data_IF_144140580258
#
_entry.id   IF_144140580258
#
_cell.length_a   1.000
_cell.length_b   1.000
_cell.length_c   1.000
_cell.angle_alpha   90.00
_cell.angle_beta   90.00
_cell.angle_gamma   90.00
#
_symmetry.space_group_name_H-M   'P 1'
#
loop_
_entity.id
_entity.type
_entity.pdbx_description
1 polymer ?
#
# COMPACT_ATOMS: atom_id res chain seq x y z
N UNK A 1 15.25 0.80 31.62
CA UNK A 1 13.74 0.38 32.36
C UNK A 1 12.82 0.48 31.26
N UNK A 2 12.78 -0.31 30.52
CA UNK A 2 12.21 -0.29 29.65
C UNK A 2 10.04 -0.26 29.78
N UNK A 3 10.00 0.60 29.96
CA UNK A 3 8.26 0.45 29.85
C UNK A 3 7.90 0.14 28.51
N UNK A 4 7.26 -1.30 28.85
CA UNK A 4 6.15 -1.87 27.95
C UNK A 4 5.09 -1.65 28.68
N UNK A 5 4.16 -0.52 27.80
CA UNK A 5 3.16 -0.46 28.06
C UNK A 5 2.85 -1.37 27.04
N UNK A 6 2.03 -2.53 27.70
CA UNK A 6 1.15 -3.50 27.56
C UNK A 6 -0.08 -3.26 27.83
N UNK A 7 -0.78 -2.03 26.46
CA UNK A 7 -2.20 -2.04 26.49
C UNK A 7 -3.00 -3.39 26.35
N UNK A 8 -2.76 -3.32 27.12
CA UNK A 8 -4.08 -4.82 27.57
C UNK A 8 -5.30 -3.98 26.74
N UNK A 9 -5.89 -4.29 25.87
CA UNK A 9 -6.95 -3.32 25.12
C UNK A 9 -7.74 -5.05 25.38
N UNK A 10 -8.24 -5.53 25.71
CA UNK A 10 -9.47 -6.75 26.43
C UNK A 10 -10.89 -6.53 25.26
N UNK A 11 -10.12 -6.16 24.10
CA UNK A 11 -11.32 -6.22 22.80
C UNK A 11 -10.80 -7.63 22.07
N UNK A 12 -11.73 -8.21 21.91
CA UNK A 12 -11.53 -9.29 20.99
C UNK A 12 -11.41 -8.70 20.09
N UNK A 13 -10.04 -9.61 18.77
CA UNK A 13 -9.84 -8.82 17.50
C UNK A 13 -10.76 -9.28 16.86
N UNK A 14 -11.08 -8.78 15.65
CA UNK A 14 -11.55 -8.88 14.39
C UNK A 14 -11.25 -9.83 13.70
N UNK A 15 -12.59 -10.51 12.48
CA UNK A 15 -12.01 -11.85 12.11
C UNK A 15 -12.55 -11.33 10.60
N UNK A 16 -12.02 -11.69 9.82
CA UNK A 16 -11.99 -11.75 7.85
C UNK A 16 -12.90 -12.86 7.95
N UNK A 17 -13.88 -12.93 6.55
CA UNK A 17 -14.54 -14.05 6.49
C UNK A 17 -13.42 -14.89 5.93
N UNK A 18 -12.59 -14.97 6.04
CA UNK A 18 -11.19 -16.58 5.68
C UNK A 18 -10.20 -16.67 6.45
N UNK A 19 -10.98 -15.99 7.75
CA UNK A 19 -10.26 -16.56 9.49
C UNK A 19 -10.14 -17.88 9.56
N UNK A 20 -11.08 -18.55 8.93
CA UNK A 20 -11.17 -20.47 9.73
C UNK A 20 -10.41 -20.88 8.54
N UNK A 21 -10.61 -19.89 7.21
CA UNK A 21 -9.33 -20.91 6.31
C UNK A 21 -8.37 -20.59 6.66
N UNK A 22 -7.61 -19.26 6.93
CA UNK A 22 -6.40 -19.14 7.69
C UNK A 22 -6.09 -20.32 8.46
N UNK A 23 -6.99 -20.48 9.71
CA UNK A 23 -6.64 -21.42 10.68
C UNK A 23 -6.39 -22.73 9.83
N UNK A 24 -7.27 -23.16 9.16
CA UNK A 24 -6.86 -24.80 8.71
C UNK A 24 -5.93 -24.94 7.72
N UNK A 25 -5.44 -23.73 6.72
CA UNK A 25 -4.16 -23.44 6.19
C UNK A 25 -2.66 -23.70 7.44
N UNK A 26 -3.14 -23.52 8.33
CA UNK A 26 -1.86 -24.11 9.86
C UNK A 26 -1.45 -22.12 9.98
N UNK A 27 -1.98 -21.00 9.43
CA UNK A 27 -1.91 -19.70 9.86
C UNK A 27 -1.17 -19.52 11.11
N UNK A 28 0.10 -19.03 11.22
CA UNK A 28 0.18 -17.85 12.58
C UNK A 28 -0.74 -16.78 12.74
N UNK A 29 -1.61 -16.70 13.32
CA UNK A 29 -2.52 -15.65 13.32
C UNK A 29 -1.39 -14.54 14.95
N UNK A 30 -1.70 -13.24 14.20
CA UNK A 30 -1.35 -12.13 14.55
C UNK A 30 -2.04 -10.97 15.05
N UNK A 31 -2.27 -10.49 15.77
CA UNK A 31 -2.78 -9.13 15.58
C UNK A 31 -2.04 -7.94 14.99
N UNK A 32 -3.44 -7.12 14.30
CA UNK A 32 -2.65 -6.42 12.81
C UNK A 32 -3.85 -5.54 12.56
N UNK A 33 -3.72 -4.33 13.08
CA UNK A 33 -4.78 -3.59 12.79
C UNK A 33 -6.14 -3.46 13.51
N UNK A 34 -5.98 -4.45 14.37
CA UNK A 34 -7.55 -4.94 15.30
C UNK A 34 -8.11 -6.09 14.63
N UNK A 35 -7.20 -7.05 13.46
CA UNK A 35 -7.74 -7.67 12.60
C UNK A 35 -6.95 -9.00 13.65
N UNK A 36 -7.70 -10.36 13.86
CA UNK A 36 -6.50 -11.60 13.63
C UNK A 36 -6.05 -12.07 12.64
N UNK A 37 -4.96 -11.72 11.56
CA UNK A 37 -4.29 -11.81 10.29
C UNK A 37 -3.25 -13.08 10.58
N UNK A 38 -3.02 -13.88 9.39
CA UNK A 38 -2.16 -14.30 9.35
C UNK A 38 -1.04 -14.12 8.95
N UNK A 39 0.50 -14.22 9.92
CA UNK A 39 1.44 -13.48 9.61
C UNK A 39 2.40 -14.52 8.77
N UNK A 40 2.25 -15.68 9.17
CA UNK A 40 3.02 -16.83 8.18
C UNK A 40 2.38 -18.29 8.11
N UNK A 41 2.39 -19.08 7.14
CA UNK A 41 1.85 -20.61 7.53
C UNK A 41 2.83 -21.24 7.69
N UNK A 42 2.19 -22.51 7.92
CA UNK A 42 2.77 -23.94 8.46
C UNK A 42 3.84 -24.45 7.13
N UNK A 43 5.19 -24.52 7.45
CA UNK A 43 5.59 -24.88 5.90
C UNK A 43 6.41 -23.92 5.47
N UNK A 44 5.96 -22.62 5.79
CA UNK A 44 6.91 -21.65 5.11
C UNK A 44 7.21 -20.96 5.96
N UNK A 45 8.86 -20.59 5.67
CA UNK A 45 9.49 -19.08 6.15
C UNK A 45 9.41 -17.89 5.31
N UNK A 46 8.84 -16.94 5.85
CA UNK A 46 8.98 -15.19 5.45
C UNK A 46 9.55 -15.23 3.91
N UNK A 47 10.86 -16.15 3.53
CA UNK A 47 11.70 -15.81 2.47
C UNK A 47 11.25 -16.60 1.84
N UNK A 48 10.67 -18.05 1.68
CA UNK A 48 9.90 -18.88 0.79
C UNK A 48 9.06 -18.14 0.14
N UNK A 49 8.56 -17.83 1.25
CA UNK A 49 6.91 -16.96 0.80
C UNK A 49 7.18 -15.67 -0.19
N UNK A 50 7.74 -15.14 -0.24
CA UNK A 50 8.30 -14.18 -1.16
C UNK A 50 9.35 -14.39 -2.46
N UNK A 51 9.97 -15.26 -1.85
CA UNK A 51 10.65 -15.92 -3.36
C UNK A 51 9.62 -16.40 -4.35
N UNK A 52 8.72 -16.97 -3.56
CA UNK A 52 7.51 -17.91 -4.30
C UNK A 52 6.80 -16.69 -5.01
N UNK A 53 6.38 -15.89 -4.25
CA UNK A 53 4.98 -14.77 -4.74
C UNK A 53 6.29 -13.80 -6.47
N UNK A 54 7.54 -13.68 -6.00
CA UNK A 54 8.16 -13.25 -7.01
C UNK A 54 8.31 -14.22 -8.39
N UNK A 55 8.06 -15.49 -7.97
CA UNK A 55 7.98 -16.58 -9.41
C UNK A 55 6.46 -16.73 -9.73
N UNK A 56 5.48 -17.10 -8.90
CA UNK A 56 4.50 -17.82 -9.25
C UNK A 56 3.25 -16.97 -8.62
N UNK A 57 2.13 -17.30 -8.10
CA UNK A 57 1.23 -16.44 -7.77
C UNK A 57 0.99 -16.61 -6.01
N UNK A 58 1.07 -15.43 -5.38
CA UNK A 58 0.86 -15.46 -4.02
C UNK A 58 -0.74 -15.02 -3.72
N UNK A 59 -0.96 -15.80 -2.44
CA UNK A 59 -2.82 -15.40 -2.28
C UNK A 59 -2.79 -14.72 -0.97
N UNK A 60 -2.85 -13.30 -0.97
CA UNK A 60 -2.75 -12.27 0.74
C UNK A 60 -4.46 -12.01 0.79
N UNK A 61 -4.74 -12.31 1.92
CA UNK A 61 -6.18 -11.87 2.71
C UNK A 61 -6.23 -10.32 3.08
N UNK A 62 -6.31 -9.36 2.36
CA UNK A 62 -6.58 -7.67 2.45
C UNK A 62 -7.58 -7.32 2.63
N UNK A 63 -8.55 -8.11 3.18
CA UNK A 63 -10.06 -7.87 3.58
C UNK A 63 -10.30 -6.77 4.64
N UNK A 64 -9.16 -6.93 5.49
CA UNK A 64 -9.00 -6.10 6.89
C UNK A 64 -9.14 -4.31 6.38
N UNK A 65 -8.83 -3.82 4.94
CA UNK A 65 -8.85 -2.82 4.72
C UNK A 65 -10.05 -2.26 3.93
N UNK A 66 -10.51 -1.10 4.29
CA UNK A 66 -11.61 -0.70 4.46
C UNK A 66 -12.69 -0.20 2.55
N UNK A 67 -13.43 -1.23 1.93
CA UNK A 67 -13.84 -1.14 0.74
C UNK A 67 -15.09 0.09 1.11
N UNK A 68 -15.11 1.57 0.53
CA UNK A 68 -16.07 2.52 0.14
C UNK A 68 -16.44 2.84 -0.91
N UNK A 69 -17.44 3.53 -1.21
CA UNK A 69 -18.06 4.06 -2.23
C UNK A 69 -18.33 5.62 -2.24
N UNK A 70 -17.92 6.82 -2.76
CA UNK A 70 -17.90 8.30 -2.84
C UNK A 70 -18.75 8.31 -3.73
N UNK A 71 -20.62 8.88 -3.96
CA UNK A 71 -21.13 9.16 -4.73
C UNK A 71 -22.23 10.47 -4.72
N UNK A 72 -22.55 11.09 -5.64
CA UNK A 72 -23.08 12.57 -5.84
C UNK A 72 -22.42 13.77 -6.57
N UNK A 73 -23.18 14.33 -6.70
CA UNK A 73 -23.16 15.61 -7.86
C UNK A 73 -21.45 16.82 -7.17
N UNK A 74 -21.26 16.64 -5.55
CA UNK A 74 -20.33 17.60 -5.71
C UNK A 74 -18.72 16.13 -5.05
N UNK A 75 -18.90 15.32 -5.47
CA UNK A 75 -18.10 13.88 -5.09
C UNK A 75 -16.65 14.32 -5.51
N UNK A 76 -16.80 14.47 -6.83
CA UNK A 76 -15.37 15.39 -7.57
C UNK A 76 -14.67 16.61 -6.34
N UNK A 77 -15.56 17.71 -6.28
CA UNK A 77 -15.29 18.69 -5.91
C UNK A 77 -14.34 18.22 -4.15
N UNK A 78 -15.25 17.32 -3.13
CA UNK A 78 -14.97 16.64 -2.44
C UNK A 78 -13.59 15.62 -2.29
N UNK A 79 -13.30 15.12 -3.39
CA UNK A 79 -12.29 14.53 -3.39
C UNK A 79 -11.19 15.26 -4.14
N UNK A 80 -11.38 16.65 -4.92
CA UNK A 80 -10.39 17.46 -5.20
C UNK A 80 -9.92 18.74 -3.95
N UNK A 81 -10.70 18.77 -2.83
CA UNK A 81 -10.92 19.58 -1.60
C UNK A 81 -9.72 18.84 -0.96
N UNK A 82 -9.52 17.46 -0.72
CA UNK A 82 -8.84 16.39 0.12
C UNK A 82 -7.87 15.68 -0.53
N UNK A 83 -7.68 15.61 -1.34
CA UNK A 83 -6.28 15.12 -2.17
C UNK A 83 -6.18 15.80 -3.69
N UNK A 84 -4.47 15.87 -4.04
CA UNK A 84 -3.71 16.25 -4.98
C UNK A 84 -4.08 16.15 -6.41
N UNK A 85 -4.84 14.94 -6.24
CA UNK A 85 -4.97 13.56 -7.40
C UNK A 85 -6.17 14.91 -8.47
N UNK A 86 -6.41 14.99 -10.07
CA UNK A 86 -7.16 15.03 -11.22
C UNK A 86 -8.34 13.64 -11.03
N UNK A 87 -9.15 13.63 -10.31
CA UNK A 87 -9.58 12.86 -10.65
C UNK A 87 -11.17 12.49 -11.19
N UNK A 88 -11.61 14.36 -11.84
CA UNK A 88 -12.56 15.25 -13.34
C UNK A 88 -11.77 14.19 -14.36
N UNK A 89 -10.48 14.26 -14.57
CA UNK A 89 -9.99 13.43 -16.01
C UNK A 89 -9.25 12.38 -15.95
N UNK A 90 -9.96 11.75 -14.56
CA UNK A 90 -9.38 10.39 -14.48
C UNK A 90 -10.18 9.52 -15.66
N UNK A 91 -9.95 8.43 -16.42
CA UNK A 91 -10.58 7.61 -17.02
C UNK A 91 -11.36 6.89 -16.29
N UNK A 92 -12.72 6.36 -17.04
CA UNK A 92 -13.80 5.72 -16.53
C UNK A 92 -13.57 3.98 -16.07
N UNK A 93 -13.38 3.35 -15.18
CA UNK A 93 -12.64 2.20 -15.20
C UNK A 93 -11.17 2.19 -14.56
N UNK A 94 -10.72 3.59 -14.50
CA UNK A 94 -9.77 3.66 -14.06
C UNK A 94 -9.08 4.09 -12.38
N UNK A 95 -8.06 3.52 -11.63
CA UNK A 95 -7.87 4.04 -10.01
C UNK A 95 -6.64 5.21 -10.42
N UNK A 96 -5.98 5.67 -9.51
CA UNK A 96 -4.82 6.12 -8.81
C UNK A 96 -4.44 5.95 -7.36
N UNK A 97 -3.19 5.59 -7.50
CA UNK A 97 -3.13 5.94 -5.90
C UNK A 97 -2.86 7.21 -5.56
N UNK A 98 -3.53 7.98 -4.35
CA UNK A 98 -3.54 8.99 -4.40
C UNK A 98 -3.36 8.69 -2.61
N UNK A 99 -3.57 10.54 -1.77
CA UNK A 99 -3.48 10.75 -0.42
C UNK A 99 -3.88 11.76 -0.10
N UNK A 100 -4.46 11.16 1.25
CA UNK A 100 -5.72 12.56 1.89
C UNK A 100 -4.73 12.83 2.74
N UNK A 101 -5.30 14.30 2.42
CA UNK A 101 -4.37 15.55 2.81
C UNK A 101 -5.04 16.02 4.08
N UNK A 102 -4.63 16.60 5.36
CA UNK A 102 -4.94 17.17 6.23
C UNK A 102 -4.95 18.95 5.85
N UNK A 103 -5.54 19.82 6.51
CA UNK A 103 -5.14 21.44 6.10
C UNK A 103 -3.83 21.86 5.87
N UNK A 104 -2.65 21.36 6.60
CA UNK A 104 -1.27 21.47 6.57
C UNK A 104 -0.50 20.71 5.50
N UNK A 105 -1.00 19.89 4.16
CA UNK A 105 -0.50 18.90 3.81
C UNK A 105 0.18 17.96 3.70
N UNK A 106 -0.28 17.52 5.27
CA UNK A 106 0.39 16.27 5.71
C UNK A 106 -0.56 15.11 5.57
N UNK A 107 -0.06 14.07 5.29
CA UNK A 107 -0.93 12.68 4.82
C UNK A 107 -1.50 11.91 5.88
N UNK A 108 -3.13 12.04 6.00
CA UNK A 108 -3.87 11.32 6.39
C UNK A 108 -3.88 9.94 6.16
N UNK A 109 -4.22 9.19 4.76
CA UNK A 109 -3.81 8.37 4.27
C UNK A 109 -3.20 7.81 3.45
N UNK A 110 -2.82 6.96 2.40
CA UNK A 110 -2.34 6.62 1.04
C UNK A 110 -3.58 5.68 0.59
N UNK A 111 -4.27 5.99 -0.50
CA UNK A 111 -5.45 5.15 -1.18
C UNK A 111 -5.41 4.63 -2.09
N UNK A 112 -6.05 4.03 -2.75
CA UNK A 112 -6.76 3.87 -4.40
C UNK A 112 -8.07 4.33 -4.07
N UNK A 113 -8.06 5.35 -5.67
CA UNK A 113 -8.95 5.69 -5.58
C UNK A 113 -9.87 5.45 -6.82
N UNK A 114 -10.84 4.29 -7.36
CA UNK A 114 -11.39 4.38 -8.74
C UNK A 114 -12.41 5.07 -8.82
N UNK A 115 -12.19 5.43 -9.94
CA UNK A 115 -13.54 6.31 -10.97
C UNK A 115 -14.12 5.17 -11.61
N UNK A 116 -15.37 5.27 -10.83
CA UNK A 116 -16.58 3.81 -11.37
C UNK A 116 -17.21 4.61 -12.73
N UNK A 117 -17.64 6.17 -12.66
CA UNK A 117 -18.48 7.09 -13.08
C UNK A 117 -17.58 8.35 -12.66
N UNK A 118 -18.80 8.76 -13.66
CA UNK A 118 -18.81 10.26 -13.26
C UNK A 118 -19.12 10.41 -12.06
N UNK A 119 -18.85 10.95 -11.03
CA UNK A 119 -18.92 11.29 -9.62
C UNK A 119 -19.80 10.21 -9.11
N UNK A 120 -18.83 9.02 -9.02
CA UNK A 120 -18.84 7.68 -8.50
C UNK A 120 -17.02 6.99 -8.47
N UNK A 121 -16.73 7.14 -7.22
CA UNK A 121 -15.78 6.79 -6.77
C UNK A 121 -15.78 5.19 -6.10
N UNK A 122 -15.07 4.10 -6.21
CA UNK A 122 -14.52 3.28 -5.37
C UNK A 122 -13.20 3.27 -4.64
N UNK A 123 -13.36 3.33 -3.12
CA UNK A 123 -12.17 3.71 -2.68
C UNK A 123 -11.96 2.62 -1.62
N UNK A 124 -10.17 2.59 -1.60
CA UNK A 124 -9.85 1.48 -0.82
C UNK A 124 -8.55 1.62 0.30
N UNK A 125 -9.30 2.16 1.27
CA UNK A 125 -8.16 2.74 2.55
C UNK A 125 -7.26 1.74 3.71
N UNK A 126 -6.10 1.85 4.22
CA UNK A 126 -5.51 1.54 4.57
C UNK A 126 -6.45 0.63 6.45
N UNK A 127 -6.15 -0.25 6.44
CA UNK A 127 -6.64 -1.14 7.19
C UNK A 127 -6.17 -0.17 8.85
N UNK A 128 -5.28 0.21 9.16
CA UNK A 128 -4.37 1.05 10.25
C UNK A 128 -5.53 1.70 10.50
N UNK A 129 -5.92 2.38 9.35
CA UNK A 129 -6.66 3.85 9.14
C UNK A 129 -7.84 4.38 9.28
N UNK A 130 -8.23 3.04 9.08
CA UNK A 130 -10.07 2.70 9.16
C UNK A 130 -10.91 3.62 9.87
N UNK A 131 -10.68 4.21 10.99
CA UNK A 131 -11.21 4.66 12.39
C UNK A 131 -10.96 6.16 11.87
N UNK A 132 -10.01 6.51 11.72
CA UNK A 132 -9.31 7.75 11.09
C UNK A 132 -9.94 8.39 9.88
N UNK A 133 -9.66 7.96 8.72
CA UNK A 133 -10.19 8.14 7.55
C UNK A 133 -11.92 7.99 7.85
N UNK A 134 -12.79 7.31 8.41
CA UNK A 134 -14.24 7.21 8.63
C UNK A 134 -14.61 8.53 9.34
N UNK A 135 -13.87 9.18 10.47
CA UNK A 135 -13.90 10.35 10.93
C UNK A 135 -13.53 11.59 10.10
N UNK A 136 -12.62 11.43 9.12
CA UNK A 136 -12.34 12.85 8.19
C UNK A 136 -12.68 12.61 7.41
N UNK A 137 -13.29 11.50 6.71
CA UNK A 137 -14.22 12.09 5.15
C UNK A 137 -15.87 11.81 5.60
N UNK A 138 -16.31 11.28 6.67
CA UNK A 138 -17.62 12.00 7.15
C UNK A 138 -17.81 13.35 7.90
N UNK A 139 -16.72 13.81 8.25
CA UNK A 139 -16.62 15.61 8.42
C UNK A 139 -16.51 15.95 7.33
N UNK A 140 -15.70 15.72 6.07
CA UNK A 140 -15.38 16.55 4.88
C UNK A 140 -16.84 16.16 4.12
N UNK A 141 -17.72 15.47 3.88
CA UNK A 141 -19.11 14.76 3.24
C UNK A 141 -20.22 15.46 3.79
N UNK A 142 -20.07 15.73 5.22
CA UNK A 142 -21.16 16.55 5.71
C UNK A 142 -21.21 18.07 4.94
N UNK A 143 -20.24 18.15 4.55
CA UNK A 143 -20.24 19.85 4.13
C UNK A 143 -21.06 20.11 2.30
N UNK A 144 -20.97 18.65 1.51
CA UNK A 144 -21.14 18.79 0.30
C UNK A 144 -22.53 18.02 0.07
N UNK A 145 -23.07 18.02 -1.19
CA UNK A 145 -24.08 17.43 -1.57
C UNK A 145 -23.28 16.15 -2.35
N UNK A 146 -22.96 15.17 -1.45
CA UNK A 146 -22.19 13.89 -1.90
C UNK A 146 -22.57 12.59 -0.75
N UNK A 147 -22.30 11.31 -0.54
CA UNK A 147 -22.01 10.40 0.39
C UNK A 147 -21.24 9.61 -0.44
N UNK A 148 -20.71 9.42 1.28
CA UNK A 148 -19.25 8.12 1.23
C UNK A 148 -20.16 7.28 2.13
N UNK A 149 -20.37 6.12 1.84
CA UNK A 149 -21.12 4.37 2.20
C UNK A 149 -19.69 3.67 2.24
N UNK A 150 -19.76 3.09 3.63
CA UNK A 150 -18.61 1.98 3.04
C UNK A 150 -19.30 0.27 3.01
N UNK A 151 -18.42 -0.30 1.71
CA UNK A 151 -19.36 -1.55 1.11
C UNK A 151 -18.79 -2.51 2.17
N UNK A 152 -20.63 -2.69 2.46
CA UNK A 152 -20.25 -4.27 3.52
C UNK A 152 -20.78 -5.44 3.13
N UNK A 153 -20.23 -6.35 3.34
CA UNK A 153 -20.71 -8.10 2.97
C UNK A 153 -19.43 -8.69 1.80
N UNK A 154 -18.26 -7.86 1.98
CA UNK A 154 -17.18 -8.04 0.66
C UNK A 154 -15.71 -8.45 1.57
N UNK A 155 -15.07 -9.58 1.06
CA UNK A 155 -13.66 -9.48 1.15
C UNK A 155 -12.62 -9.01 0.12
N UNK A 156 -11.51 -9.18 0.07
CA UNK A 156 -10.91 -8.14 -0.90
C UNK A 156 -9.30 -9.29 -0.72
N UNK A 157 -8.97 -9.56 -1.84
CA UNK A 157 -7.93 -10.77 -1.86
C UNK A 157 -6.78 -10.23 -3.04
N UNK A 158 -5.95 -10.20 -2.55
CA UNK A 158 -4.85 -9.89 -3.41
C UNK A 158 -3.84 -11.21 -3.79
N UNK A 159 -4.07 -11.60 -5.50
CA UNK A 159 -3.62 -12.71 -5.62
C UNK A 159 -2.33 -11.52 -6.91
N UNK A 160 -1.14 -11.94 -6.81
CA UNK A 160 0.45 -11.08 -6.68
C UNK A 160 1.37 -11.96 -7.51
N UNK A 161 1.74 -11.85 -8.33
CA UNK A 161 3.12 -12.40 -8.72
C UNK A 161 2.57 -12.64 -10.37
N UNK A 162 4.10 -13.11 -11.00
CA UNK A 162 3.89 -13.18 -12.34
C UNK A 162 2.96 -14.65 -12.80
N UNK A 163 2.29 -15.19 -12.67
CA UNK A 163 1.72 -16.42 -11.92
C UNK A 163 0.12 -16.19 -12.47
N UNK A 164 -0.54 -14.33 -11.43
CA UNK A 164 -1.69 -14.34 -11.00
C UNK A 164 -2.39 -14.07 -11.99
N UNK A 165 -2.08 -13.97 -13.28
CA UNK A 165 -3.40 -13.68 -14.69
C UNK A 165 -3.27 -15.11 -14.94
N UNK A 166 -2.82 -16.43 -15.70
CA UNK A 166 -2.76 -17.33 -15.33
C UNK A 166 -3.87 -18.45 -14.20
N UNK A 167 -3.80 -17.94 -13.33
CA UNK A 167 -4.45 -18.83 -12.41
C UNK A 167 -5.88 -17.87 -12.16
N UNK A 168 -6.17 -16.59 -12.51
CA UNK A 168 -7.45 -15.71 -12.07
C UNK A 168 -8.16 -16.25 -13.59
N UNK A 169 -7.64 -16.17 -14.43
CA UNK A 169 -8.01 -16.36 -15.93
C UNK A 169 -8.83 -17.90 -16.19
N UNK A 170 -8.63 -18.75 -15.31
CA UNK A 170 -8.86 -20.29 -14.94
C UNK A 170 -10.42 -19.94 -14.39
N UNK A 171 -10.77 -19.18 -13.55
CA UNK A 171 -11.91 -18.96 -12.71
C UNK A 171 -13.04 -17.90 -13.53
N UNK A 172 -12.09 -16.86 -14.28
CA UNK A 172 -13.35 -16.21 -15.11
C UNK A 172 -13.99 -16.88 -16.41
N UNK A 173 -15.23 -16.02 -16.89
CA UNK A 173 -15.72 -16.73 -18.13
C UNK A 173 -14.80 -16.82 -19.07
N UNK A 174 -14.87 -17.46 -20.16
CA UNK A 174 -13.89 -17.72 -21.41
C UNK A 174 -14.08 -16.68 -22.20
N UNK A 175 -15.08 -15.86 -22.02
CA UNK A 175 -15.15 -14.41 -22.92
C UNK A 175 -14.67 -13.21 -22.69
N UNK A 176 -14.27 -13.81 -20.89
CA UNK A 176 -13.47 -12.11 -20.18
C UNK A 176 -12.06 -12.00 -20.67
N UNK A 177 -11.90 -10.82 -20.91
CA UNK A 177 -10.94 -10.45 -21.63
C UNK A 177 -9.90 -9.35 -20.51
N UNK A 178 -9.56 -10.70 -19.67
CA UNK A 178 -8.40 -10.05 -18.36
C UNK A 178 -7.35 -9.26 -18.69
N UNK A 179 -6.65 -10.13 -20.17
CA UNK A 179 -5.27 -9.45 -20.41
C UNK A 179 -5.41 -8.64 -20.96
N UNK A 180 -6.61 -7.67 -21.28
CA UNK A 180 -7.35 -6.38 -21.42
C UNK A 180 -7.52 -5.71 -20.49
N UNK A 181 -7.23 -5.73 -19.02
CA UNK A 181 -7.08 -5.13 -17.86
C UNK A 181 -5.89 -4.74 -17.86
N UNK A 182 -5.71 -3.32 -17.95
CA UNK A 182 -4.33 -3.01 -17.40
C UNK A 182 -3.77 -2.34 -16.39
N UNK A 183 -2.73 -2.52 -15.87
CA UNK A 183 -2.10 -1.58 -14.35
C UNK A 183 -3.12 -0.48 -14.06
N UNK A 184 -3.41 -0.16 -13.05
CA UNK A 184 -4.26 0.83 -12.51
C UNK A 184 -5.92 0.61 -12.71
N UNK A 185 -6.28 -0.39 -14.15
CA UNK A 185 -7.61 -0.35 -14.44
C UNK A 185 -8.13 -1.29 -13.66
N UNK A 186 -9.90 -0.88 -13.03
CA UNK A 186 -10.70 -1.64 -12.58
C UNK A 186 -11.89 -2.37 -13.37
N UNK A 187 -12.38 -3.84 -13.54
CA UNK A 187 -13.52 -3.79 -14.18
C UNK A 187 -14.33 -4.83 -13.53
N UNK A 188 -15.83 -5.45 -13.76
CA UNK A 188 -16.37 -6.31 -13.35
C UNK A 188 -16.39 -7.33 -14.33
N UNK A 189 -15.89 -8.72 -13.33
CA UNK A 189 -15.79 -10.00 -14.41
C UNK A 189 -16.70 -11.41 -13.79
N UNK A 190 -17.26 -12.03 -14.04
CA UNK A 190 -18.08 -13.34 -13.83
C UNK A 190 -17.42 -14.46 -13.47
N UNK A 191 -17.48 -15.04 -12.35
CA UNK A 191 -16.83 -16.42 -12.45
C UNK A 191 -17.60 -17.37 -12.96
N UNK A 192 -16.62 -18.50 -13.45
CA UNK A 192 -17.51 -19.57 -14.12
C UNK A 192 -17.59 -20.52 -13.09
N UNK A 193 -18.70 -20.19 -12.31
CA UNK A 193 -19.30 -21.00 -11.69
C UNK A 193 -21.14 -20.99 -11.90
N UNK A 194 -21.47 -22.07 -10.90
CA UNK A 194 -22.77 -22.77 -11.36
C UNK A 194 -23.91 -21.11 -11.23
N UNK A 195 -23.26 -20.09 -10.29
CA UNK A 195 -24.30 -18.79 -9.54
C UNK A 195 -23.68 -17.65 -10.67
N UNK A 196 -22.81 -17.44 -11.69
CA UNK A 196 -22.58 -16.83 -12.15
C UNK A 196 -22.23 -15.42 -11.32
N UNK A 197 -20.93 -15.94 -10.11
CA UNK A 197 -20.62 -14.93 -8.80
C UNK A 197 -19.90 -13.96 -9.77
N UNK A 198 -20.56 -12.60 -9.64
CA UNK A 198 -19.86 -11.20 -9.75
C UNK A 198 -18.85 -10.97 -8.89
N UNK A 199 -17.46 -10.94 -9.53
CA UNK A 199 -16.31 -10.14 -8.53
C UNK A 199 -15.82 -8.72 -9.55
N UNK A 200 -15.24 -7.77 -8.06
CA UNK A 200 -14.66 -6.81 -8.54
C UNK A 200 -13.44 -6.74 -8.66
N UNK A 201 -12.64 -6.73 -10.18
CA UNK A 201 -11.27 -6.64 -9.96
C UNK A 201 -9.88 -5.39 -10.53
N UNK A 202 -9.84 -5.21 -10.09
CA UNK A 202 -8.51 -4.18 -10.18
C UNK A 202 -6.76 -4.73 -10.15
N UNK A 203 -6.27 -4.37 -11.31
CA UNK A 203 -4.90 -4.68 -11.62
C UNK A 203 -3.68 -4.08 -11.19
N UNK A 204 -3.38 -4.34 -9.55
CA UNK A 204 -2.79 -4.17 -9.46
C UNK A 204 -2.06 -4.57 -8.03
N UNK A 205 -1.15 -3.91 -7.34
CA UNK A 205 -1.07 -4.07 -5.65
C UNK A 205 0.35 -3.78 -5.33
N UNK A 206 0.48 -4.42 -3.97
CA UNK A 206 1.49 -3.71 -3.11
C UNK A 206 2.77 -4.85 -2.80
N UNK A 207 3.57 -5.52 -3.95
CA UNK A 207 4.41 -6.36 -4.19
C UNK A 207 5.44 -5.84 -5.10
N UNK A 208 5.17 -4.81 -5.99
CA UNK A 208 5.59 -4.70 -6.71
C UNK A 208 5.71 -5.82 -8.40
N UNK A 209 4.95 -6.71 -8.04
CA UNK A 209 4.93 -7.49 -9.17
C UNK A 209 3.86 -7.13 -9.55
N UNK A 210 3.24 -7.93 -10.81
CA UNK A 210 2.06 -7.70 -11.42
C UNK A 210 0.55 -8.52 -11.07
N UNK A 211 -0.54 -8.37 -10.92
CA UNK A 211 -1.41 -8.82 -9.91
C UNK A 211 -2.38 -8.23 -10.21
N UNK A 212 -3.93 -9.12 -8.75
CA UNK A 212 -4.74 -8.65 -8.78
C UNK A 212 -5.43 -8.33 -7.32
N UNK A 213 -6.01 -7.04 -7.04
CA UNK A 213 -7.02 -6.74 -5.89
C UNK A 213 -8.43 -7.54 -6.54
N UNK A 214 -8.83 -8.45 -5.72
CA UNK A 214 -10.21 -9.08 -5.88
C UNK A 214 -10.98 -8.75 -5.31
N UNK A 215 -12.02 -8.38 -5.40
CA UNK A 215 -13.49 -8.39 -4.34
C UNK A 215 -14.00 -8.79 -4.71
N UNK A 216 -14.71 -9.36 -3.53
CA UNK A 216 -15.45 -10.83 -3.58
C UNK A 216 -16.55 -10.79 -2.60
N UNK A 217 -18.08 -11.66 -2.45
CA UNK A 217 -19.17 -11.00 -1.22
C UNK A 217 -18.47 -12.18 -0.72
N UNK A 218 -18.58 -12.09 1.03
CA UNK A 218 -18.34 -13.15 1.81
C UNK A 218 -18.67 -14.12 2.09
N UNK A 219 -19.99 -14.32 1.39
CA UNK A 219 -20.51 -15.65 1.12
C UNK A 219 -20.09 -16.41 0.29
N UNK A 220 -19.02 -16.14 -0.27
CA UNK A 220 -18.30 -16.63 -1.47
C UNK A 220 -16.69 -16.63 -1.30
N UNK A 221 -16.37 -16.21 -0.34
CA UNK A 221 -14.80 -15.95 -0.33
C UNK A 221 -13.72 -16.76 0.27
N UNK A 222 -14.51 -17.60 0.80
CA UNK A 222 -13.95 -18.86 1.16
C UNK A 222 -13.86 -19.82 -0.03
N UNK A 223 -15.16 -20.31 -0.68
CA UNK A 223 -14.91 -20.82 -1.82
C UNK A 223 -14.11 -20.32 -2.92
N UNK A 224 -14.14 -19.28 -2.94
CA UNK A 224 -13.20 -18.41 -4.07
C UNK A 224 -11.56 -19.09 -3.34
N UNK A 225 -11.06 -18.19 -2.53
CA UNK A 225 -9.70 -18.32 -1.98
C UNK A 225 -9.09 -20.14 -2.57
N UNK A 226 -10.83 -20.80 -2.04
CA UNK A 226 -9.78 -22.33 -2.25
C UNK A 226 -9.29 -22.75 -3.68
N UNK A 227 -10.50 -22.15 -4.51
CA UNK A 227 -10.30 -22.75 -5.99
C UNK A 227 -9.05 -21.95 -6.61
N UNK A 228 -8.89 -20.77 -5.91
CA UNK A 228 -7.24 -20.10 -6.23
C UNK A 228 -5.94 -20.81 -5.72
N UNK A 229 -6.17 -21.49 -4.76
CA UNK A 229 -5.16 -22.00 -2.97
C UNK A 229 -5.10 -24.10 -4.09
N UNK A 230 -6.10 -24.45 -5.12
CA UNK A 230 -6.51 -25.42 -5.60
C UNK A 230 -5.42 -25.48 -6.95
N UNK A 231 -4.71 -24.16 -7.00
CA UNK A 231 -3.97 -24.44 -8.30
C UNK A 231 -2.46 -24.19 -7.66
N UNK A 232 -1.83 -25.41 -8.30
CA UNK A 232 -0.46 -25.49 -7.55
C UNK A 232 0.55 -24.53 -8.01
N UNK A 233 -0.31 -23.41 -8.48
CA UNK A 233 0.81 -22.17 -8.82
C UNK A 233 0.74 -20.97 -7.97
N UNK A 234 0.14 -21.40 -7.02
CA UNK A 234 -0.56 -20.56 -5.53
C UNK A 234 -0.11 -21.14 -4.37
N UNK A 235 0.11 -19.95 -3.92
CA UNK A 235 0.00 -20.13 -2.46
C UNK A 235 0.00 -19.17 -1.56
N UNK A 236 -1.04 -19.23 -0.12
CA UNK A 236 -1.32 -18.46 0.82
C UNK A 236 -0.20 -17.89 1.39
N UNK A 237 0.03 -16.59 1.54
CA UNK A 237 1.04 -15.30 1.71
C UNK A 237 0.89 -14.33 2.82
N UNK A 238 1.32 -14.54 4.12
CA UNK A 238 1.08 -14.13 4.91
C UNK A 238 1.82 -12.36 5.11
N UNK A 239 1.41 -11.74 6.39
CA UNK A 239 2.07 -10.42 6.32
C UNK A 239 3.55 -10.08 6.51
N UNK A 240 4.14 -11.22 6.50
CA UNK A 240 5.81 -11.08 6.68
C UNK A 240 6.37 -11.03 5.17
N UNK A 241 5.77 -11.94 4.17
CA UNK A 241 6.81 -11.51 3.24
C UNK A 241 5.70 -10.29 2.27
N UNK A 242 4.71 -9.62 2.76
CA UNK A 242 3.88 -8.36 1.99
C UNK A 242 4.90 -7.63 2.52
N UNK A 243 5.67 -7.39 3.27
CA UNK A 243 6.36 -6.58 4.31
C UNK A 243 7.90 -6.26 3.80
N UNK A 244 8.25 -7.42 3.42
CA UNK A 244 9.76 -7.21 2.33
C UNK A 244 9.14 -7.14 1.17
N UNK A 245 8.38 -7.52 0.42
CA UNK A 245 8.01 -7.30 -1.16
C UNK A 245 7.87 -6.23 -1.26
N UNK A 246 6.41 -4.87 -0.62
CA UNK A 246 6.59 -3.58 -0.67
C UNK A 246 7.65 -2.93 -0.67
N UNK A 247 8.63 -3.17 0.28
CA UNK A 247 10.54 -2.88 0.62
C UNK A 247 11.06 -2.64 -0.39
N UNK A 248 11.15 -3.90 -0.75
CA UNK A 248 11.59 -4.09 -2.41
C UNK A 248 11.22 -2.90 -3.29
N UNK A 249 9.77 -3.21 -3.42
CA UNK A 249 9.04 -2.28 -4.27
C UNK A 249 9.32 -0.64 -4.36
N UNK A 250 9.74 -0.24 -2.98
CA UNK A 250 10.16 1.21 -2.82
C UNK A 250 9.25 1.86 -2.22
N UNK A 251 7.49 1.20 -1.81
CA UNK A 251 6.20 1.18 -1.15
C UNK A 251 6.40 1.95 -0.42
N UNK A 252 5.44 2.84 0.43
CA UNK A 252 5.29 3.45 1.75
C UNK A 252 4.38 2.48 2.33
N UNK A 253 4.74 2.41 3.87
CA UNK A 253 3.48 1.90 4.64
C UNK A 253 3.18 2.77 5.66
N UNK A 254 1.94 3.25 5.66
CA UNK A 254 1.10 4.59 6.92
C UNK A 254 1.74 4.18 8.02
N UNK A 255 1.87 5.12 9.23
CA UNK A 255 2.51 4.80 10.23
C UNK A 255 4.28 4.48 9.85
N UNK A 256 4.70 4.35 9.04
CA UNK A 256 6.17 4.41 9.05
C UNK A 256 6.64 5.30 8.19
N UNK A 257 6.70 5.35 7.08
CA UNK A 257 6.72 6.75 5.42
C UNK A 257 6.18 7.61 5.45
N UNK A 258 4.61 7.41 5.90
CA UNK A 258 3.29 8.22 6.07
C UNK A 258 2.98 8.74 7.45
N UNK A 259 2.81 9.96 7.53
CA UNK A 259 2.52 10.45 8.92
C UNK A 259 1.55 11.91 8.27
N UNK A 260 0.66 12.09 9.25
CA UNK A 260 0.23 13.58 9.50
C UNK A 260 1.47 14.87 9.34
N UNK A 261 2.33 14.45 9.82
CA UNK A 261 3.32 16.00 9.57
C UNK A 261 4.30 15.70 8.23
N UNK A 262 4.27 14.51 7.66
CA UNK A 262 4.79 14.28 6.20
C UNK A 262 4.00 14.97 4.77
N UNK A 263 4.84 15.72 4.21
CA UNK A 263 3.84 15.96 2.70
C UNK A 263 4.37 15.01 2.15
N UNK A 264 3.20 14.96 0.83
CA UNK A 264 3.41 14.00 -0.46
C UNK A 264 5.01 13.91 -1.17
N UNK A 265 5.31 15.92 -1.22
CA UNK A 265 6.92 15.95 -1.58
C UNK A 265 7.95 15.50 -0.80
N UNK A 266 7.97 15.67 0.36
CA UNK A 266 9.15 14.92 1.62
C UNK A 266 8.89 13.23 1.35
N UNK A 267 7.95 12.91 0.91
CA UNK A 267 7.19 11.07 0.92
C UNK A 267 8.21 10.76 -0.42
N UNK A 268 8.39 11.49 -1.41
CA UNK A 268 8.94 11.08 -3.12
C UNK A 268 7.60 11.08 -3.43
N UNK A 269 6.31 11.05 -3.21
CA UNK A 269 5.26 10.91 -3.82
C UNK A 269 4.69 12.28 -4.71
N UNK A 270 5.37 12.91 -4.48
CA UNK A 270 5.02 14.52 -5.84
C UNK A 270 4.57 13.85 -7.11
N UNK A 271 4.43 12.39 -7.56
CA UNK A 271 3.71 11.88 -8.93
C UNK A 271 2.52 11.90 -8.40
N UNK A 272 1.79 11.80 -7.42
CA UNK A 272 0.27 11.80 -7.36
C UNK A 272 -0.20 13.16 -7.50
N UNK A 273 0.69 14.57 -7.61
CA UNK A 273 0.32 15.47 -7.47
C UNK A 273 -0.28 15.73 -8.88
N UNK A 274 -1.57 16.03 -9.63
CA UNK A 274 -1.58 15.97 -10.98
C UNK A 274 -0.89 17.09 -11.58
N UNK A 275 -0.76 17.34 -13.16
CA UNK A 275 -0.31 18.67 -13.06
C UNK A 275 -1.46 19.91 -13.44
N UNK A 276 -2.68 19.74 -13.50
CA UNK A 276 -3.79 19.86 -13.52
C UNK A 276 -4.25 20.95 -12.47
N UNK A 277 -3.75 20.58 -11.77
CA UNK A 277 -3.78 20.85 -9.91
C UNK A 277 -2.87 21.69 -9.55
N UNK A 278 -1.41 21.79 -10.05
CA UNK A 278 -0.31 22.31 -9.44
C UNK A 278 -0.67 24.12 -9.93
N UNK A 279 -1.59 24.81 -10.07
CA UNK A 279 -1.67 25.94 -10.98
C UNK A 279 -3.44 26.32 -10.59
N UNK A 280 -3.76 25.50 -9.23
CA UNK A 280 -5.04 25.74 -9.27
C UNK A 280 -5.20 27.26 -8.51
N UNK A 281 -6.46 28.13 -8.83
CA UNK A 281 -7.29 28.96 -8.60
C UNK A 281 -7.94 28.34 -6.90
N UNK A 282 -7.86 29.74 -6.10
CA UNK A 282 -8.51 29.44 -4.73
C UNK A 282 -9.38 28.51 -4.47
N UNK A 283 -10.48 28.58 -5.49
CA UNK A 283 -11.26 27.81 -5.17
C UNK A 283 -11.45 26.04 -5.49
N UNK A 284 -10.13 25.74 -6.17
CA UNK A 284 -10.13 24.47 -6.74
C UNK A 284 -8.26 24.08 -6.20
N UNK A 285 -8.42 24.56 -4.93
CA UNK A 285 -6.99 23.89 -3.93
C UNK A 285 -7.29 22.97 -2.78
N UNK A 286 -6.15 22.16 -3.35
CA UNK A 286 -6.65 21.05 -1.88
C UNK A 286 -5.59 21.46 -0.77
N UNK A 287 -5.88 20.57 -0.01
CA UNK A 287 -6.00 20.60 1.30
C UNK A 287 -3.65 20.94 1.39
N UNK A 288 -3.22 22.01 2.26
CA UNK A 288 -1.85 21.97 2.13
C UNK A 288 -1.72 22.78 1.21
N UNK A 289 -2.27 23.30 0.22
CA UNK A 289 -1.70 23.11 -1.65
C UNK A 289 -0.65 24.32 -1.15
N UNK A 290 -0.99 25.26 -0.56
CA UNK A 290 0.53 26.51 -0.39
C UNK A 290 1.80 25.92 -0.15
N UNK A 291 1.68 25.07 0.99
CA UNK A 291 3.11 24.41 1.55
C UNK A 291 3.62 23.35 0.09
N UNK A 292 3.08 22.60 -0.49
CA UNK A 292 3.24 21.62 -1.37
C UNK A 292 3.35 22.42 -2.68
N UNK A 293 3.13 23.03 -2.75
CA UNK A 293 2.98 23.99 -4.31
C UNK A 293 5.03 24.72 -3.90
N UNK A 294 5.03 25.26 -3.23
CA UNK A 294 5.75 25.83 -2.64
C UNK A 294 7.29 24.62 -2.55
N UNK A 295 7.26 23.50 -2.07
CA UNK A 295 7.80 22.57 -2.00
C UNK A 295 7.90 21.70 -3.14
N UNK A 296 7.29 21.99 -4.22
CA UNK A 296 7.43 21.57 -5.28
C UNK A 296 8.17 22.51 -6.13
N UNK A 297 8.12 23.72 -6.06
CA UNK A 297 8.58 24.49 -7.24
C UNK A 297 9.81 25.98 -6.55
N UNK A 298 10.09 25.79 -5.47
CA UNK A 298 11.20 26.42 -4.91
C UNK A 298 11.94 25.17 -3.57
N UNK A 299 11.29 23.72 -3.86
CA UNK A 299 12.34 23.38 -3.05
C UNK A 299 12.20 23.49 -1.79
N UNK A 300 11.64 24.08 -0.74
CA UNK A 300 11.42 24.50 0.54
C UNK A 300 11.50 23.44 1.13
N UNK A 301 11.47 21.99 1.05
CA UNK A 301 11.28 20.75 2.19
C UNK A 301 12.63 20.56 2.44
N UNK A 302 12.88 20.48 3.83
CA UNK A 302 13.91 20.35 4.73
C UNK A 302 14.33 18.69 4.65
N UNK A 303 13.55 17.85 4.61
CA UNK A 303 14.02 16.56 4.64
C UNK A 303 13.25 15.83 3.13
N UNK A 304 13.69 14.61 2.84
CA UNK A 304 13.25 13.48 2.05
C UNK A 304 13.33 11.99 2.10
N UNK A 305 12.44 11.28 1.46
CA UNK A 305 12.40 9.99 1.31
C UNK A 305 13.10 9.38 0.78
N UNK A 306 14.30 8.59 1.54
CA UNK A 306 15.06 7.73 0.71
C UNK A 306 14.99 6.52 0.66
N UNK A 307 15.81 5.57 0.20
CA UNK A 307 15.84 3.87 0.10
C UNK A 307 17.43 3.93 0.57
N UNK A 308 18.08 2.48 1.04
CA UNK A 308 19.23 2.21 1.15
C UNK A 308 19.34 0.83 1.06
N UNK A 309 20.68 0.48 0.76
CA UNK A 309 21.25 -1.76 0.24
C UNK A 309 22.42 -1.12 1.66
N UNK A 310 22.83 -2.34 2.17
CA UNK A 310 23.50 -2.43 3.46
C UNK A 310 24.64 -2.62 2.64
N UNK A 311 26.27 -2.33 2.59
CA UNK A 311 27.77 -2.63 1.57
C UNK A 311 28.12 -3.96 2.55
N UNK A 312 27.22 -4.54 3.63
CA UNK A 312 28.02 -5.42 4.13
C UNK A 312 27.03 -6.30 5.29
N UNK A 313 27.38 -7.46 6.33
CA UNK A 313 26.15 -7.88 6.75
C UNK A 313 26.24 -6.81 8.23
N UNK A 314 24.88 -7.54 8.38
CA UNK A 314 24.78 -6.74 10.15
C UNK A 314 23.22 -7.00 10.23
N UNK A 315 22.79 -6.35 11.19
CA UNK A 315 20.83 -6.84 11.69
C UNK A 315 20.40 -5.48 11.09
N UNK A 316 19.30 -6.22 10.24
CA UNK A 316 18.70 -5.07 10.09
C UNK A 316 18.38 -4.20 11.06
N UNK A 317 18.15 -2.70 9.96
CA UNK A 317 17.86 -1.42 10.96
C UNK A 317 16.30 -1.68 11.35
N UNK A 318 15.85 -0.80 12.53
CA UNK A 318 14.30 -0.79 12.66
C UNK A 318 14.09 0.50 12.64
N UNK A 319 13.12 0.99 12.34
CA UNK A 319 12.13 2.66 12.64
C UNK A 319 13.05 2.60 14.02
N UNK A 320 13.31 4.09 14.11
CA UNK A 320 14.29 5.31 14.94
C UNK A 320 15.85 5.14 14.86
N UNK A 321 16.44 4.15 13.69
CA UNK A 321 17.85 3.82 13.59
C UNK A 321 18.35 5.22 12.93
N UNK A 322 19.32 5.54 13.56
CA UNK A 322 19.58 7.32 13.52
C UNK A 322 20.46 6.79 12.00
N UNK A 323 20.99 8.01 10.91
CA UNK A 323 21.45 7.91 9.94
C UNK A 323 22.40 8.51 9.95
N UNK A 324 23.85 8.74 9.81
CA UNK A 324 24.50 9.25 10.06
C UNK A 324 25.63 9.63 8.50
N UNK A 325 26.51 10.88 8.47
CA UNK A 325 27.19 10.76 7.20
C UNK A 325 28.36 9.87 7.77
N UNK A 326 29.48 10.07 6.46
CA UNK A 326 30.30 8.91 6.83
C UNK A 326 31.62 9.16 7.89
N UNK A 327 31.46 10.31 8.06
CA UNK A 327 32.13 10.94 9.25
C UNK A 327 31.77 10.39 10.73
N UNK A 328 30.28 9.61 11.14
CA UNK A 328 29.84 9.06 12.18
C UNK A 328 29.89 9.77 12.91
N UNK A 329 29.44 11.17 12.87
CA UNK A 329 28.94 11.96 13.51
C UNK A 329 27.93 12.74 13.34
N UNK A 330 27.97 12.95 12.29
CA UNK A 330 27.30 13.92 11.42
C UNK A 330 25.73 13.23 11.74
N UNK A 331 24.81 13.14 12.21
CA UNK A 331 23.25 12.54 12.00
C UNK A 331 22.45 13.34 10.66
N UNK A 332 22.06 12.88 9.68
CA UNK A 332 21.62 13.08 8.62
C UNK A 332 20.06 13.00 8.49
N UNK A 333 19.54 12.04 9.45
CA UNK A 333 18.42 11.71 9.24
C UNK A 333 18.04 9.90 10.22
N UNK A 334 16.97 9.54 9.91
CA UNK A 334 16.38 8.22 10.53
C UNK A 334 15.44 7.18 9.43
N UNK A 335 15.67 6.16 10.40
CA UNK A 335 15.07 4.89 9.72
C UNK A 335 13.69 4.83 9.52
N UNK A 336 12.79 4.48 8.90
CA UNK A 336 11.14 4.31 8.67
C UNK A 336 11.11 2.95 8.58
N UNK A 337 11.99 2.17 7.79
CA UNK A 337 11.41 0.91 7.51
C UNK A 337 12.82 0.18 7.29
N UNK A 338 13.22 -1.19 7.79
CA UNK A 338 14.22 -1.90 7.54
C UNK A 338 13.96 -3.04 7.21
N UNK A 339 14.44 -3.78 6.67
CA UNK A 339 14.51 -5.53 6.81
C UNK A 339 15.37 -6.75 5.78
N UNK A 340 15.48 -7.60 5.63
CA UNK A 340 16.61 -8.59 4.88
C UNK A 340 15.24 -8.46 3.36
N UNK A 341 16.25 -8.55 1.98
CA UNK A 341 15.81 -8.19 0.91
C UNK A 341 16.00 -9.76 0.04
N UNK A 342 14.91 -10.59 0.43
CA UNK A 342 15.03 -11.77 -0.33
C UNK A 342 15.60 -12.04 -1.72
N UNK A 343 14.70 -11.25 -2.60
CA UNK A 343 15.60 -10.90 -4.12
C UNK A 343 16.77 -10.80 -4.03
N UNK A 344 17.14 -9.79 -2.83
CA UNK A 344 19.42 -9.50 -3.22
C UNK A 344 20.13 -10.36 -2.31
N UNK A 345 19.68 -11.07 -2.42
CA UNK A 345 20.42 -12.67 -1.40
C UNK A 345 20.17 -11.86 -0.08
N UNK A 346 19.27 -11.76 0.60
CA UNK A 346 18.82 -11.47 2.28
C UNK A 346 19.65 -10.00 2.27
N UNK A 347 20.75 -9.28 1.72
CA UNK A 347 21.06 -7.91 2.32
C UNK A 347 20.08 -7.24 2.78
N UNK A 348 20.70 -6.64 3.92
CA UNK A 348 19.40 -5.58 4.71
C UNK A 348 19.15 -4.18 3.62
N UNK A 349 17.98 -3.82 3.31
CA UNK A 349 17.51 -2.86 2.43
C UNK A 349 16.46 -1.84 3.80
N UNK A 350 16.48 -0.86 3.14
CA UNK A 350 15.29 0.42 3.83
C UNK A 350 15.30 1.44 3.33
N UNK A 351 14.03 1.87 3.95
CA UNK A 351 13.71 3.56 3.71
C UNK A 351 13.70 4.28 5.12
N UNK A 352 14.24 5.39 4.97
CA UNK A 352 14.55 6.63 5.78
C UNK A 352 14.12 8.44 5.86
N UNK A 353 14.16 9.18 5.98
CA UNK A 353 14.37 10.43 5.48
C UNK A 353 15.51 10.78 5.94
N UNK A 354 16.23 11.64 5.11
CA UNK A 354 17.52 12.23 5.74
C UNK A 354 16.82 13.78 5.29
N UNK A 355 17.99 14.81 5.48
CA UNK A 355 18.04 16.20 5.33
C UNK A 355 18.33 16.23 3.59
N UNK A 356 17.52 16.97 3.10
CA UNK A 356 17.70 17.28 1.64
C UNK A 356 18.90 17.24 0.90
N UNK A 357 20.16 18.24 1.36
CA UNK A 357 21.53 18.67 1.10
C UNK A 357 21.84 17.12 1.06
N UNK A 358 21.48 15.91 1.88
CA UNK A 358 22.52 14.49 2.13
C UNK A 358 21.60 13.56 1.34
N UNK A 359 20.98 14.08 0.41
CA UNK A 359 20.26 12.92 -0.31
C UNK A 359 20.73 12.14 -1.34
N UNK A 360 21.64 12.40 -2.18
CA UNK A 360 22.59 11.95 -3.62
C UNK A 360 22.44 10.34 -3.43
N UNK A 361 22.02 10.02 -4.35
CA UNK A 361 22.10 8.49 -4.65
C UNK A 361 23.59 7.98 -4.90
N UNK A 362 24.47 6.64 -4.56
CA UNK A 362 25.17 6.55 -4.87
C UNK A 362 26.50 6.33 -3.57
N UNK A 363 25.61 7.81 -2.72
CA UNK A 363 26.62 7.87 -1.26
C UNK A 363 26.86 6.98 -0.41
N UNK A 364 27.98 6.77 0.17
CA UNK A 364 28.34 6.23 1.50
C UNK A 364 27.00 6.61 2.49
N UNK A 365 26.49 6.23 3.40
CA UNK A 365 25.65 6.40 4.92
C UNK A 365 26.64 5.60 6.00
N UNK A 366 26.44 5.84 7.03
CA UNK A 366 26.34 4.90 8.71
C UNK A 366 25.18 5.26 8.90
N UNK A 367 24.18 3.83 9.41
CA UNK A 367 23.49 3.17 9.74
C UNK A 367 23.54 3.26 11.04
N UNK A 368 23.07 3.70 12.09
CA UNK A 368 23.16 2.86 13.81
C UNK A 368 22.45 2.12 14.13
N UNK A 369 22.80 1.01 14.45
CA UNK A 369 22.82 -0.07 15.16
C UNK A 369 22.75 -0.24 16.35
N UNK A 370 21.79 -0.81 17.33
CA UNK A 370 22.78 -1.08 18.95
C UNK A 370 24.24 -0.36 19.12
N UNK A 371 24.42 0.63 18.43
CA UNK A 371 25.59 1.52 18.94
C UNK A 371 26.98 1.25 18.20
N UNK A 372 26.28 0.27 17.45
CA UNK A 372 27.45 -0.05 15.87
C UNK A 372 26.95 0.51 14.82
N UNK A 373 28.14 1.49 14.02
CA UNK A 373 27.84 1.57 12.28
C UNK A 373 27.72 0.70 11.58
N UNK A 374 26.73 0.24 10.62
CA UNK A 374 27.08 -0.23 9.40
C UNK A 374 26.80 0.67 8.15
N UNK A 375 27.78 0.58 7.28
CA UNK A 375 27.85 1.30 5.81
C UNK A 375 26.61 0.62 5.36
N UNK A 376 26.10 1.42 4.59
CA UNK A 376 24.67 1.60 3.72
C UNK A 376 25.22 2.49 2.59
N UNK A 377 24.49 2.38 1.32
CA UNK A 377 24.66 3.37 0.04
C UNK A 377 22.91 4.07 -0.17
N UNK A 378 23.27 4.97 -0.35
CA UNK A 378 21.38 5.03 -0.85
C UNK A 378 21.49 5.01 -2.08
N UNK A 379 19.77 4.64 -1.87
CA UNK A 379 19.99 3.75 -3.50
C UNK A 379 18.58 4.65 -4.14
N UNK A 380 18.43 3.95 -5.37
CA UNK A 380 17.47 4.84 -6.33
C UNK A 380 15.94 3.77 -6.36
N UNK A 381 15.01 4.27 -5.69
CA UNK A 381 13.63 2.91 -5.69
C UNK A 381 13.01 3.30 -7.19
N UNK A 382 12.59 2.08 -7.14
CA UNK A 382 12.27 0.78 -6.49
C UNK A 382 13.83 0.09 -6.39
N UNK A 383 13.74 -0.48 -5.46
CA UNK A 383 15.22 -1.16 -4.92
C UNK A 383 15.54 -2.59 -6.04
N UNK A 384 14.42 -2.66 -6.10
CA UNK A 384 14.12 -3.95 -6.61
C UNK A 384 12.82 -3.59 -8.46
N UNK A 385 13.29 -3.73 -9.19
CA UNK A 385 12.52 -3.88 -10.61
C UNK A 385 11.21 -4.57 -10.16
N UNK A 386 10.34 -3.50 -10.42
CA UNK A 386 8.40 -3.61 -10.52
C UNK A 386 8.10 -4.22 -11.96
N UNK A 387 7.23 -5.78 -11.86
CA UNK A 387 6.81 -5.80 -13.19
C UNK A 387 5.12 -5.75 -13.86
N UNK A 388 4.82 -4.67 -13.38
CA UNK A 388 3.69 -4.54 -13.94
C UNK A 388 3.32 -4.50 -15.54
N UNK A 389 2.32 -5.32 -15.38
CA UNK A 389 1.27 -5.25 -16.57
C UNK A 389 0.47 -3.88 -17.41
N UNK A 390 1.61 -3.03 -18.25
CA UNK A 390 1.39 -1.70 -18.61
C UNK A 390 0.89 -1.76 -20.08
N UNK A 391 0.14 -0.32 -20.71
CA UNK A 391 -0.74 -1.24 -22.23
C UNK A 391 0.72 -0.15 -23.06
#
# INVERSE_FOLDING_TARGET
>A
MSLVLKRFNSTALKKTALHDLHVSLGGTMVEFAGYSMPVLYKGQTHIESHLWTRQNAGLFDVSHMLQSRLTGAEATKLLHSVTPTDFANLPQGTGSLSVLLNEHGGVVDDTIITKEQDNQYYIVTNAGCVDRDTEFLKGEVSKLDCSWDIIQGRSLLALQGPKAQQVLERLVTRDSKLNELYFGERKEFTLDDATATRIGVARGGYTGEDGFEISVENGKANEFAQKLLDNELTKPIGLAARDSLRLEAGMCLYGHELTESITPVEAGLAWVISKSRRDAGSEDQFNGYSKIIDQLKNKTHEIIRIAYKYKGKGPAARPGAKIFLEDGETQIGEVTSGSAAPSLNNINIGQGYVKRAHNKKGKTVLIQVRNKFYPAELAKMPLVQTHYHKA
#
